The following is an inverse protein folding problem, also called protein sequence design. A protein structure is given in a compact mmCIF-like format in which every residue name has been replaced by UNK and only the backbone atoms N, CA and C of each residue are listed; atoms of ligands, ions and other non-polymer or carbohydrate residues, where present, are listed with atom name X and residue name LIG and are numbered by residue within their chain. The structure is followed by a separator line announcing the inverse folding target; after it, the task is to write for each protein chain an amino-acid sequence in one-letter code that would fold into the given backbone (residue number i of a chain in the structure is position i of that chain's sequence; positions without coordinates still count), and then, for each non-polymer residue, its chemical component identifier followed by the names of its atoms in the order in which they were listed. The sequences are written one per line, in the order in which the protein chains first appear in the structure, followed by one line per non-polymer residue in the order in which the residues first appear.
data_IF_317887925668
#
_entry.id   IF_317887925668
#
_cell.length_a   1.000
_cell.length_b   1.000
_cell.length_c   1.000
_cell.angle_alpha   90.00
_cell.angle_beta   90.00
_cell.angle_gamma   90.00
#
_symmetry.space_group_name_H-M   'P 1'
#
loop_
_entity.id
_entity.type
_entity.pdbx_description
1 polymer ?
#
# COMPACT_ATOMS: atom_id res chain seq x y z
N UNK A 1 7.72 -17.99 11.46
CA UNK A 1 6.08 -17.82 10.22
C UNK A 1 6.71 -17.20 9.25
N UNK A 2 6.18 -18.19 8.20
CA UNK A 2 6.67 -17.79 6.94
C UNK A 2 6.29 -16.40 6.28
N UNK A 3 7.50 -15.58 6.28
CA UNK A 3 7.44 -14.61 5.67
C UNK A 3 6.95 -14.60 4.00
N UNK A 4 5.68 -14.27 3.75
CA UNK A 4 5.12 -14.69 2.80
C UNK A 4 3.98 -13.26 1.89
N UNK A 5 4.70 -12.58 1.45
CA UNK A 5 4.31 -11.37 0.57
C UNK A 5 3.07 -11.93 0.08
N UNK A 6 1.79 -11.15 -0.22
CA UNK A 6 0.88 -11.71 -1.11
C UNK A 6 0.84 -10.41 -2.28
N UNK A 7 0.50 -10.45 -3.42
CA UNK A 7 0.48 -9.35 -4.55
C UNK A 7 -0.69 -10.03 -5.13
N UNK A 8 -1.59 -8.81 -5.41
CA UNK A 8 -2.72 -9.01 -5.93
C UNK A 8 -3.08 -8.07 -6.75
N UNK A 9 -3.68 -8.19 -7.86
CA UNK A 9 -3.56 -7.65 -9.14
C UNK A 9 -4.38 -7.72 -10.12
N UNK A 10 -4.48 -7.18 -11.13
CA UNK A 10 -5.24 -7.44 -12.55
C UNK A 10 -4.41 -7.63 -14.06
N UNK A 11 -4.45 -8.44 -14.39
CA UNK A 11 -3.70 -8.59 -16.24
C UNK A 11 -4.81 -7.78 -17.05
N UNK A 12 -4.56 -6.71 -17.67
CA UNK A 12 -5.24 -6.69 -19.00
C UNK A 12 -4.48 -7.70 -20.02
N UNK A 13 -5.81 -8.17 -20.46
CA UNK A 13 -5.38 -9.13 -21.42
C UNK A 13 -5.50 -8.58 -22.96
N UNK A 14 -4.93 -8.99 -23.94
CA UNK A 14 -4.84 -8.30 -25.27
C UNK A 14 -6.48 -8.12 -26.12
N UNK A 15 -7.62 -8.86 -25.39
CA UNK A 15 -8.65 -8.48 -26.03
C UNK A 15 -9.30 -7.06 -24.65
N UNK A 16 -8.83 -6.65 -23.98
CA UNK A 16 -9.18 -5.77 -23.34
C UNK A 16 -9.95 -6.18 -22.24
N UNK A 17 -9.92 -7.82 -21.62
CA UNK A 17 -10.30 -8.28 -20.28
C UNK A 17 -9.43 -8.04 -19.24
N UNK A 18 -10.37 -7.77 -18.37
CA UNK A 18 -9.30 -7.52 -17.06
C UNK A 18 -9.54 -8.85 -16.18
N UNK A 19 -8.69 -9.94 -15.95
CA UNK A 19 -8.76 -10.89 -14.92
C UNK A 19 -7.92 -10.79 -14.01
N UNK A 20 -8.28 -10.74 -12.77
CA UNK A 20 -7.69 -11.18 -11.54
C UNK A 20 -7.17 -11.53 -11.23
N UNK A 21 -5.57 -11.37 -10.68
CA UNK A 21 -4.65 -12.67 -10.18
C UNK A 21 -3.99 -12.23 -8.64
N UNK A 22 -3.56 -13.19 -8.37
CA UNK A 22 -2.61 -13.49 -6.97
C UNK A 22 -1.84 -13.90 -6.68
N UNK A 23 -0.27 -13.66 -6.03
CA UNK A 23 0.84 -13.84 -6.11
C UNK A 23 1.83 -14.05 -5.06
N UNK A 24 1.97 -14.99 -4.42
CA UNK A 24 2.48 -15.53 -3.49
C UNK A 24 3.99 -15.12 -2.94
N UNK A 25 4.61 -14.00 -3.25
CA UNK A 25 6.45 -14.44 -3.19
C UNK A 25 6.92 -14.61 -1.60
N UNK A 26 8.22 -15.20 -1.55
CA UNK A 26 8.73 -15.20 -0.08
C UNK A 26 9.62 -13.79 0.12
N UNK A 27 10.32 -13.79 1.24
CA UNK A 27 10.94 -12.94 1.42
C UNK A 27 12.35 -12.40 0.81
N UNK A 28 12.83 -13.55 -0.69
CA UNK A 28 13.09 -13.02 -1.56
C UNK A 28 12.76 -12.73 -2.45
N UNK A 29 11.83 -12.42 -2.58
CA UNK A 29 11.20 -12.62 -3.94
C UNK A 29 10.94 -13.51 -4.90
N UNK A 30 11.08 -14.46 -4.38
CA UNK A 30 10.98 -15.60 -5.34
C UNK A 30 9.12 -15.93 -5.20
N UNK A 31 8.82 -16.45 -6.34
CA UNK A 31 7.17 -16.88 -6.79
C UNK A 31 7.19 -18.15 -5.82
N UNK A 32 6.04 -18.15 -4.81
CA UNK A 32 5.68 -19.53 -4.45
C UNK A 32 4.44 -20.33 -5.52
N UNK A 33 3.17 -19.26 -5.83
CA UNK A 33 2.71 -19.75 -6.58
C UNK A 33 1.72 -18.82 -7.12
N UNK A 34 1.18 -18.19 -8.23
CA UNK A 34 0.50 -17.59 -8.74
C UNK A 34 -1.27 -18.19 -8.72
N UNK A 35 -2.01 -17.81 -9.02
CA UNK A 35 -3.36 -18.09 -9.55
C UNK A 35 -3.91 -17.07 -10.18
N UNK A 36 -4.14 -16.88 -11.64
CA UNK A 36 -5.68 -16.11 -12.12
C UNK A 36 -6.81 -16.54 -12.14
N UNK A 37 -8.06 -15.41 -12.39
CA UNK A 37 -9.23 -16.46 -12.38
C UNK A 37 -9.94 -15.12 -13.44
N UNK A 38 -10.78 -16.38 -14.19
CA UNK A 38 -11.68 -16.01 -15.21
C UNK A 38 -12.51 -15.58 -14.50
N UNK A 39 -13.62 -15.13 -15.49
CA UNK A 39 -14.92 -14.73 -15.00
C UNK A 39 -15.91 -13.89 -16.22
N UNK A 40 -17.55 -14.50 -16.02
CA UNK A 40 -18.37 -13.92 -16.79
C UNK A 40 -18.94 -12.55 -16.99
N UNK A 41 -18.12 -11.96 -16.01
CA UNK A 41 -18.16 -10.31 -15.94
C UNK A 41 -17.29 -9.32 -17.61
N UNK A 42 -17.83 -8.60 -17.75
CA UNK A 42 -17.17 -7.40 -18.65
C UNK A 42 -15.67 -7.28 -18.13
N UNK A 43 -15.37 -6.68 -17.24
CA UNK A 43 -13.93 -6.30 -16.55
C UNK A 43 -14.07 -6.45 -15.06
N UNK A 44 -13.01 -7.13 -14.23
CA UNK A 44 -12.44 -6.95 -12.88
C UNK A 44 -11.37 -6.70 -12.48
N UNK A 45 -10.94 -5.39 -12.06
CA UNK A 45 -9.72 -5.10 -11.43
C UNK A 45 -9.78 -5.59 -9.51
N UNK A 46 -8.76 -5.66 -8.94
CA UNK A 46 -8.54 -5.80 -7.98
C UNK A 46 -8.15 -4.50 -7.18
N UNK A 47 -8.81 -3.83 -6.49
CA UNK A 47 -8.55 -1.99 -5.66
C UNK A 47 -7.74 -2.29 -3.98
N UNK A 48 -8.50 -3.50 -3.61
CA UNK A 48 -8.29 -3.15 -2.32
C UNK A 48 -8.34 -5.21 -1.83
N UNK A 49 -6.95 -5.38 -0.65
CA UNK A 49 -7.42 -6.43 -0.26
C UNK A 49 -7.60 -6.37 1.16
N UNK A 50 -7.96 -7.09 2.49
CA UNK A 50 -7.48 -6.78 3.96
C UNK A 50 -7.53 -8.53 4.25
N UNK A 51 -6.04 -8.25 5.30
CA UNK A 51 -5.95 -9.85 5.41
C UNK A 51 -6.76 -10.20 6.92
N UNK A 52 -7.52 -10.75 6.45
CA UNK A 52 -8.78 -11.60 7.43
C UNK A 52 -8.10 -12.26 8.69
N UNK A 53 -6.82 -13.37 8.55
CA UNK A 53 -6.29 -14.44 9.33
C UNK A 53 -5.05 -14.93 8.52
N UNK A 54 -4.44 -16.21 9.10
CA UNK A 54 -3.07 -16.40 8.18
C UNK A 54 -3.75 -16.78 7.14
N UNK A 55 -4.86 -17.49 6.79
CA UNK A 55 -5.59 -18.62 5.96
C UNK A 55 -6.41 -17.98 4.91
N UNK A 56 -7.06 -16.35 5.54
CA UNK A 56 -7.95 -15.88 4.48
C UNK A 56 -7.82 -14.46 4.19
N UNK A 57 -8.02 -13.57 3.13
CA UNK A 57 -7.92 -12.62 2.70
C UNK A 57 -9.24 -11.90 2.33
N UNK A 58 -10.10 -11.42 2.10
CA UNK A 58 -11.08 -10.74 1.48
C UNK A 58 -10.59 -9.67 0.70
N UNK A 59 -11.04 -10.11 -0.89
CA UNK A 59 -11.00 -9.26 -1.56
C UNK A 59 -11.84 -8.32 -2.13
N UNK A 60 -11.51 -7.49 -2.32
CA UNK A 60 -12.83 -6.11 -3.52
C UNK A 60 -12.11 -5.38 -4.27
N UNK A 61 -13.05 -5.27 -5.32
CA UNK A 61 -12.42 -4.44 -6.55
C UNK A 61 -13.77 -4.24 -7.87
N UNK A 62 -13.40 -3.44 -8.74
CA UNK A 62 -14.37 -3.36 -9.81
C UNK A 62 -13.85 -2.64 -11.03
N UNK A 63 -14.48 -2.13 -11.72
CA UNK A 63 -14.12 -1.25 -12.85
C UNK A 63 -15.21 0.05 -13.45
N UNK A 64 -14.79 1.31 -13.66
CA UNK A 64 -15.88 2.19 -13.47
C UNK A 64 -16.57 2.02 -14.84
N UNK A 65 -18.21 2.42 -14.47
CA UNK A 65 -18.97 1.89 -15.46
C UNK A 65 -19.15 2.77 -16.26
N UNK A 66 -18.34 4.25 -16.33
CA UNK A 66 -18.38 4.86 -17.77
C UNK A 66 -17.34 4.66 -18.69
N UNK A 67 -16.88 4.05 -18.08
CA UNK A 67 -15.54 3.61 -19.21
C UNK A 67 -16.18 2.26 -20.43
N UNK A 68 -16.06 2.67 -21.81
CA UNK A 68 -16.32 1.95 -22.67
C UNK A 68 -16.13 0.37 -22.53
N UNK A 69 -15.18 -0.15 -21.22
CA UNK A 69 -14.66 -1.38 -20.58
C UNK A 69 -15.73 -1.88 -19.65
N UNK A 70 -16.96 -1.04 -19.71
CA UNK A 70 -17.85 -1.74 -18.51
C UNK A 70 -19.37 -1.77 -19.00
N UNK A 71 -19.37 -2.82 -20.27
CA UNK A 71 -20.51 -2.39 -21.04
C UNK A 71 -21.99 -3.39 -20.16
N UNK A 72 -22.24 -3.99 -19.54
CA UNK A 72 -22.93 -4.24 -18.25
C UNK A 72 -23.78 -3.60 -17.37
N UNK A 73 -22.76 -2.58 -16.93
CA UNK A 73 -22.44 -1.72 -15.95
C UNK A 73 -22.76 -3.31 -14.53
N UNK A 74 -21.75 -4.18 -14.66
CA UNK A 74 -21.64 -4.74 -13.71
C UNK A 74 -20.29 -5.28 -14.31
N UNK A 75 -19.80 -4.01 -13.39
CA UNK A 75 -17.90 -5.03 -13.40
C UNK A 75 -17.60 -3.88 -11.62
N UNK A 76 -18.02 -5.07 -10.75
CA UNK A 76 -17.96 -4.95 -9.10
C UNK A 76 -17.97 -6.78 -8.78
N UNK A 77 -16.95 -6.99 -7.84
CA UNK A 77 -16.77 -7.98 -7.17
C UNK A 77 -16.23 -7.60 -5.91
N UNK A 78 -16.26 -8.75 -4.88
CA UNK A 78 -15.74 -8.71 -3.33
C UNK A 78 -15.75 -10.36 -3.52
N UNK A 79 -14.74 -11.14 -2.27
CA UNK A 79 -14.96 -12.33 -2.24
C UNK A 79 -13.50 -12.97 -1.03
N UNK A 80 -13.99 -13.94 -0.62
CA UNK A 80 -13.52 -14.55 0.35
C UNK A 80 -12.00 -15.30 -0.03
N UNK A 81 -11.03 -15.30 -0.12
CA UNK A 81 -9.89 -16.35 -0.40
C UNK A 81 -9.26 -17.06 0.01
N UNK A 82 -8.91 -18.25 0.09
CA UNK A 82 -8.09 -18.68 1.08
C UNK A 82 -6.53 -19.08 0.54
N UNK A 83 -5.67 -18.66 1.40
CA UNK A 83 -4.38 -18.77 0.96
C UNK A 83 -3.62 -20.07 0.83
N UNK A 84 -4.06 -21.39 1.35
CA UNK A 84 -3.67 -22.58 1.51
C UNK A 84 -4.71 -23.43 0.54
N UNK A 85 -5.54 -23.46 0.06
CA UNK A 85 -6.20 -24.07 -0.91
C UNK A 85 -6.09 -23.53 -2.01
N UNK A 86 -5.59 -22.26 -2.32
CA UNK A 86 -5.75 -20.72 -3.18
C UNK A 86 -6.65 -21.18 -4.43
N UNK A 87 -7.90 -21.35 -3.91
CA UNK A 87 -9.57 -20.53 -4.25
C UNK A 87 -10.06 -19.72 -3.47
N UNK A 88 -11.42 -18.99 -4.22
CA UNK A 88 -12.18 -18.51 -3.76
C UNK A 88 -12.87 -19.20 -2.51
N UNK A 89 -13.33 -19.03 -1.53
CA UNK A 89 -14.49 -19.73 -0.85
C UNK A 89 -16.03 -19.68 -1.19
N UNK A 90 -16.33 -18.15 -1.51
CA UNK A 90 -17.16 -17.45 -2.18
C UNK A 90 -16.54 -16.23 -2.66
N UNK A 91 -17.29 -16.00 -3.83
CA UNK A 91 -17.37 -14.48 -4.10
C UNK A 91 -18.52 -14.09 -4.78
N UNK A 92 -18.76 -12.73 -4.94
CA UNK A 92 -20.15 -11.68 -5.10
C UNK A 92 -19.92 -10.43 -5.86
N UNK A 93 -21.38 -10.44 -6.88
CA UNK A 93 -21.19 -9.29 -7.28
C UNK A 93 -22.79 -8.64 -6.82
N UNK A 94 -23.08 -7.20 -7.79
CA UNK A 94 -23.84 -6.72 -7.46
C UNK A 94 -24.44 -6.20 -8.86
N UNK A 95 -25.69 -6.63 -8.87
CA UNK A 95 -25.92 -6.52 -10.64
C UNK A 95 -27.40 -5.72 -10.35
N UNK A 96 -27.48 -4.84 -11.83
CA UNK A 96 -28.49 -3.96 -11.67
C UNK A 96 -28.34 -2.76 -12.58
N UNK A 97 -29.38 -2.06 -13.18
CA UNK A 97 -28.99 -0.89 -14.64
C UNK A 97 -28.41 0.27 -13.21
N UNK A 98 -28.02 0.57 -12.22
CA UNK A 98 -27.64 1.48 -11.71
C UNK A 98 -26.95 0.56 -10.45
N UNK A 99 -25.67 0.18 -10.80
CA UNK A 99 -24.90 -0.51 -9.10
C UNK A 99 -24.08 -0.06 -9.14
N UNK A 100 -22.96 -0.54 -8.26
CA UNK A 100 -21.73 -0.10 -7.81
C UNK A 100 -20.41 -0.09 -8.91
N UNK A 101 -19.67 0.88 -9.31
CA UNK A 101 -18.79 0.64 -9.91
C UNK A 101 -17.94 0.18 -8.93
N UNK A 102 -16.75 1.12 -9.00
CA UNK A 102 -15.90 0.33 -8.08
C UNK A 102 -15.55 -0.22 -6.65
N UNK A 103 -15.41 -1.15 -6.06
CA UNK A 103 -14.99 -0.95 -5.06
C UNK A 103 -13.54 -0.45 -4.19
N UNK A 104 -13.50 0.34 -3.50
CA UNK A 104 -12.79 1.37 -3.17
C UNK A 104 -11.42 0.76 -2.14
N UNK A 105 -12.03 0.59 -0.89
CA UNK A 105 -11.14 0.18 0.48
C UNK A 105 -12.29 -0.72 1.04
N UNK A 106 -11.32 -1.27 2.17
CA UNK A 106 -12.09 -2.77 3.02
C UNK A 106 -11.63 -2.08 4.26
N UNK A 107 -12.58 -1.66 5.44
CA UNK A 107 -12.95 -1.94 6.69
C UNK A 107 -12.75 -3.07 7.67
N UNK A 108 -12.05 -3.71 8.48
CA UNK A 108 -12.52 -4.67 9.35
C UNK A 108 -13.41 -3.90 10.36
N UNK A 109 -14.59 -4.36 10.69
CA UNK A 109 -15.29 -3.57 12.13
C UNK A 109 -15.18 -4.87 13.13
N UNK A 110 -15.37 -6.22 12.92
CA UNK A 110 -14.58 -6.82 13.96
C UNK A 110 -14.30 -8.02 12.83
N UNK A 111 -14.34 -9.23 14.11
CA UNK A 111 -13.50 -10.42 13.84
C UNK A 111 -14.50 -10.75 12.11
N UNK A 112 -15.71 -11.05 12.71
CA UNK A 112 -16.65 -11.42 11.51
C UNK A 112 -17.39 -10.36 10.55
N UNK A 113 -17.14 -9.22 10.46
CA UNK A 113 -17.90 -7.58 9.69
C UNK A 113 -16.82 -7.07 9.30
N UNK A 114 -17.32 -6.79 7.85
CA UNK A 114 -16.24 -5.89 7.30
C UNK A 114 -17.18 -4.58 6.74
N UNK A 115 -16.68 -3.78 6.18
CA UNK A 115 -17.38 -2.37 5.48
C UNK A 115 -16.42 -2.28 4.23
N UNK A 116 -16.97 -2.81 2.67
CA UNK A 116 -16.82 -1.93 1.70
C UNK A 116 -17.37 -0.89 1.34
N UNK A 117 -16.48 -0.10 0.62
CA UNK A 117 -16.48 1.62 0.27
C UNK A 117 -16.49 1.03 -1.30
N UNK A 118 -17.84 2.23 -2.03
CA UNK A 118 -17.92 1.89 -3.20
C UNK A 118 -18.19 3.18 -3.82
N UNK A 119 -17.74 3.37 -5.00
CA UNK A 119 -18.83 4.65 -6.16
C UNK A 119 -19.67 4.38 -6.31
N UNK A 120 -20.87 5.00 -6.97
CA UNK A 120 -22.00 4.41 -7.94
C UNK A 120 -21.56 5.72 -8.90
N UNK A 121 -21.70 5.10 -9.88
CA UNK A 121 -20.77 5.59 -11.29
C UNK A 121 -22.57 6.14 -12.01
N UNK A 122 -23.26 6.37 -11.78
CA UNK A 122 -24.82 6.64 -12.32
C UNK A 122 -24.47 7.58 -13.65
N UNK A 123 -25.42 8.75 -14.11
CA UNK A 123 -25.56 9.67 -15.07
C UNK A 123 -25.09 10.94 -13.83
N UNK A 124 -26.07 10.90 -13.28
CA UNK A 124 -26.83 11.87 -12.34
C UNK A 124 -26.31 12.29 -10.64
N UNK A 125 -25.63 11.41 -10.39
CA UNK A 125 -25.44 11.86 -8.71
C UNK A 125 -24.28 10.87 -8.01
N UNK A 126 -23.06 11.37 -8.57
CA UNK A 126 -21.89 10.70 -7.99
C UNK A 126 -21.99 10.71 -5.97
N UNK A 127 -21.98 9.54 -5.79
CA UNK A 127 -22.30 9.33 -4.65
C UNK A 127 -21.15 7.45 -3.92
N UNK A 128 -20.92 8.13 -2.73
CA UNK A 128 -20.31 7.06 -2.05
C UNK A 128 -20.96 5.93 -1.61
N UNK A 129 -20.78 4.69 -1.65
CA UNK A 129 -21.70 3.92 -0.94
C UNK A 129 -20.76 3.28 0.24
N UNK A 130 -20.98 2.65 1.66
CA UNK A 130 -20.93 1.51 2.61
C UNK A 130 -21.75 0.19 2.45
N UNK A 131 -21.21 -0.20 2.26
CA UNK A 131 -21.68 -2.11 2.15
C UNK A 131 -21.30 -2.43 3.10
N UNK A 132 -22.10 -2.79 4.46
CA UNK A 132 -21.54 -3.66 5.41
C UNK A 132 -21.72 -5.21 5.36
N UNK A 133 -20.99 -5.92 5.54
CA UNK A 133 -21.04 -7.57 5.11
C UNK A 133 -20.68 -8.23 6.29
N UNK A 134 -21.00 -9.48 6.55
CA UNK A 134 -20.08 -10.75 7.35
C UNK A 134 -19.58 -11.67 6.66
N UNK A 135 -18.20 -12.15 7.64
CA UNK A 135 -17.33 -13.17 6.79
C UNK A 135 -18.28 -14.18 5.97
N UNK A 136 -19.30 -14.71 6.00
CA UNK A 136 -19.91 -15.43 4.74
C UNK A 136 -20.50 -14.34 3.16
N UNK A 137 -20.03 -13.40 3.26
CA UNK A 137 -20.48 -12.31 2.44
C UNK A 137 -22.01 -12.04 2.26
N UNK A 138 -22.27 -12.03 3.02
CA UNK A 138 -24.14 -11.17 3.32
C UNK A 138 -24.06 -10.24 3.70
N UNK A 139 -25.31 -9.68 3.08
CA UNK A 139 -24.95 -8.06 2.86
C UNK A 139 -26.26 -7.94 4.31
N UNK A 140 -25.58 -6.99 5.52
CA UNK A 140 -26.01 -6.71 6.54
C UNK A 140 -27.04 -5.02 6.49
N UNK A 141 -26.40 -3.96 5.42
CA UNK A 141 -27.01 -3.09 5.15
C UNK A 141 -25.88 -2.58 4.01
N UNK A 142 -26.71 -2.00 3.26
CA UNK A 142 -25.99 -1.21 2.45
C UNK A 142 -26.80 0.17 2.36
N UNK A 143 -25.63 1.65 2.17
CA UNK A 143 -25.81 2.81 2.59
C UNK A 143 -25.49 3.85 1.87
N UNK A 144 -25.93 4.85 1.25
CA UNK A 144 -25.26 5.53 0.54
C UNK A 144 -24.91 6.91 1.00
N UNK A 145 -23.72 7.34 1.09
CA UNK A 145 -23.15 8.66 1.42
C UNK A 145 -23.27 9.74 0.57
N UNK A 146 -24.02 10.85 0.38
CA UNK A 146 -24.07 12.05 -0.14
C UNK A 146 -23.30 13.77 0.76
N UNK A 147 -22.52 14.45 0.39
CA UNK A 147 -22.36 15.45 0.43
C UNK A 147 -22.53 16.59 -0.67
N UNK A 148 -23.62 16.44 -1.19
CA UNK A 148 -24.26 16.67 -2.89
C UNK A 148 -23.48 15.73 -3.62
N UNK A 149 -22.44 15.80 -4.01
CA UNK A 149 -21.76 14.94 -5.19
C UNK A 149 -20.12 14.54 -4.82
N UNK A 150 -20.12 13.53 -4.51
CA UNK A 150 -19.03 12.76 -3.60
C UNK A 150 -18.35 11.82 -4.57
N UNK A 151 -16.99 11.54 -3.95
CA UNK A 151 -16.51 10.50 -4.60
C UNK A 151 -15.25 10.44 -3.68
N UNK A 152 -15.53 9.04 -3.07
CA UNK A 152 -14.78 8.42 -1.56
C UNK A 152 -13.48 7.11 -1.77
N UNK A 153 -12.52 7.81 -1.85
CA UNK A 153 -10.94 7.21 -2.26
C UNK A 153 -11.04 5.81 -1.37
N UNK A 154 -10.81 5.95 -0.32
CA UNK A 154 -10.26 5.08 1.14
C UNK A 154 -10.93 5.57 1.97
N UNK A 155 -10.81 4.68 3.06
CA UNK A 155 -11.44 4.62 4.28
C UNK A 155 -10.34 3.97 5.50
N UNK A 156 -10.80 4.22 6.38
CA UNK A 156 -10.38 3.85 8.05
C UNK A 156 -11.12 3.80 8.67
N UNK A 157 -10.87 2.82 9.99
CA UNK A 157 -11.83 2.30 10.80
C UNK A 157 -11.06 2.44 12.35
N UNK A 158 -11.95 3.23 13.00
CA UNK A 158 -11.15 3.43 14.50
C UNK A 158 -12.28 3.26 15.62
N UNK A 159 -12.28 2.24 16.12
CA UNK A 159 -13.48 1.28 17.06
C UNK A 159 -15.19 1.53 16.11
N UNK A 160 -15.71 2.27 16.73
CA UNK A 160 -17.30 2.13 15.99
C UNK A 160 -17.60 3.47 15.23
N UNK A 161 -16.37 3.90 14.65
CA UNK A 161 -16.35 4.97 13.69
C UNK A 161 -15.44 4.54 12.41
N UNK A 162 -15.98 4.73 11.08
CA UNK A 162 -15.38 5.04 9.66
C UNK A 162 -15.23 6.45 9.55
N UNK A 163 -14.10 6.75 9.00
CA UNK A 163 -13.27 8.00 8.33
C UNK A 163 -12.65 7.76 7.07
N UNK A 164 -13.58 8.41 6.08
CA UNK A 164 -13.35 8.42 4.90
C UNK A 164 -13.24 9.64 4.05
N UNK A 165 -12.33 9.27 2.92
CA UNK A 165 -11.52 10.49 2.61
C UNK A 165 -12.33 10.03 1.24
N UNK A 166 -13.00 11.78 0.94
CA UNK A 166 -13.55 11.73 -0.03
C UNK A 166 -13.30 13.45 -0.83
N UNK A 167 -13.54 13.48 -2.18
CA UNK A 167 -13.70 14.58 -2.84
C UNK A 167 -14.79 14.93 -3.88
N UNK A 168 -14.98 16.00 -4.40
CA UNK A 168 -15.98 16.55 -5.79
C UNK A 168 -14.93 17.21 -6.47
N UNK A 169 -15.81 17.32 -7.97
CA UNK A 169 -15.19 18.01 -9.07
C UNK A 169 -16.02 19.10 -9.79
N UNK A 170 -15.59 20.09 -9.45
CA UNK A 170 -16.61 21.96 -10.04
C UNK A 170 -15.31 22.47 -10.52
N UNK A 171 -14.66 21.69 -11.31
CA UNK A 171 -13.21 22.66 -12.01
C UNK A 171 -12.27 22.53 -11.50
N UNK A 172 -12.36 22.11 -10.07
CA UNK A 172 -11.06 21.30 -9.17
C UNK A 172 -11.48 20.52 -8.11
N UNK A 173 -10.22 19.80 -7.46
CA UNK A 173 -10.62 18.63 -6.55
C UNK A 173 -10.78 19.18 -5.24
N UNK A 174 -11.87 19.04 -4.60
CA UNK A 174 -12.44 19.64 -3.55
C UNK A 174 -12.44 18.92 -2.51
N UNK A 175 -11.48 18.32 -1.91
CA UNK A 175 -10.99 17.10 -0.66
C UNK A 175 -12.30 17.19 0.77
N UNK A 176 -12.64 16.09 1.22
CA UNK A 176 -13.70 16.40 2.26
C UNK A 176 -13.37 14.89 3.35
N UNK A 177 -13.45 14.93 4.35
CA UNK A 177 -13.47 13.93 5.29
C UNK A 177 -14.89 13.55 6.03
N UNK A 178 -15.17 12.57 5.92
CA UNK A 178 -16.85 12.06 6.26
C UNK A 178 -16.55 10.89 7.40
N UNK A 179 -17.21 11.18 8.43
CA UNK A 179 -17.51 10.32 9.40
C UNK A 179 -18.35 9.95 9.69
N UNK A 180 -18.85 8.43 9.61
CA UNK A 180 -20.12 7.51 9.94
C UNK A 180 -19.78 6.54 10.55
N UNK A 181 -20.66 6.66 11.86
CA UNK A 181 -20.52 5.32 12.95
C UNK A 181 -20.68 3.97 11.67
N UNK A 182 -20.27 2.51 12.40
CA UNK A 182 -20.44 1.26 11.73
C UNK A 182 -22.02 0.88 11.83
N UNK A 183 -22.90 1.26 11.80
CA UNK A 183 -24.36 1.16 11.71
C UNK A 183 -24.47 1.96 10.50
N UNK A 184 -23.73 2.63 10.22
CA UNK A 184 -23.52 3.92 9.01
C UNK A 184 -24.95 5.11 9.16
N UNK A 185 -24.64 5.72 10.69
CA UNK A 185 -25.16 6.96 10.85
C UNK A 185 -24.22 8.08 10.18
N UNK A 186 -24.78 9.26 10.40
CA UNK A 186 -23.98 10.31 10.17
C UNK A 186 -23.36 10.86 11.25
N UNK A 187 -21.39 10.74 11.52
CA UNK A 187 -21.28 11.83 12.39
C UNK A 187 -20.88 13.34 12.37
N UNK A 188 -19.64 13.03 11.12
CA UNK A 188 -19.46 14.57 10.82
C UNK A 188 -18.97 14.40 9.21
N UNK A 189 -19.18 15.37 8.92
CA UNK A 189 -18.18 15.76 7.66
C UNK A 189 -17.62 16.94 7.12
N UNK A 190 -16.59 17.29 6.76
CA UNK A 190 -15.29 18.18 7.06
C UNK A 190 -14.79 18.79 5.28
N UNK A 191 -15.32 19.73 4.73
CA UNK A 191 -14.28 20.04 3.35
C UNK A 191 -13.24 21.03 3.73
N UNK A 192 -11.90 20.50 3.14
CA UNK A 192 -10.84 21.17 3.26
C UNK A 192 -10.95 22.32 2.07
N UNK A 193 -10.49 23.57 2.23
CA UNK A 193 -10.54 24.42 1.17
C UNK A 193 -8.74 23.94 0.39
N UNK A 194 -8.52 23.09 -0.11
CA UNK A 194 -7.49 23.07 -0.99
C UNK A 194 -8.05 22.34 -2.70
N UNK A 195 -7.22 22.49 -3.44
CA UNK A 195 -7.15 21.48 -4.39
C UNK A 195 -6.55 20.54 -4.33
N UNK A 196 -7.08 19.55 -4.19
CA UNK A 196 -6.40 17.69 -3.69
C UNK A 196 -7.34 17.26 -4.69
N UNK A 197 -6.82 16.09 -4.71
CA UNK A 197 -7.49 14.61 -5.00
C UNK A 197 -6.72 13.77 -4.28
N UNK A 198 -7.50 13.31 -3.17
CA UNK A 198 -7.21 12.41 -2.08
C UNK A 198 -6.82 10.72 -2.73
N UNK A 199 -5.85 9.79 -2.44
CA UNK A 199 -5.84 8.74 -2.58
C UNK A 199 -6.06 7.93 -1.80
N UNK A 200 -5.25 7.51 -0.63
CA UNK A 200 -5.11 7.14 0.78
C UNK A 200 -5.39 7.67 1.53
N UNK A 201 -6.16 7.59 2.94
CA UNK A 201 -6.33 7.80 4.47
C UNK A 201 -5.44 6.48 5.30
N UNK A 202 -4.71 7.34 6.05
CA UNK A 202 -3.69 6.19 6.50
C UNK A 202 -3.79 6.88 8.08
N UNK A 203 -3.99 6.08 9.47
CA UNK A 203 -4.70 5.96 10.47
C UNK A 203 -2.91 6.36 11.21
N UNK A 204 -2.72 7.46 12.08
CA UNK A 204 -1.65 7.27 12.74
C UNK A 204 -2.07 7.30 13.93
N UNK A 205 -1.36 7.83 15.18
CA UNK A 205 -1.65 7.65 16.43
C UNK A 205 -2.43 8.58 17.35
N UNK A 206 -2.16 9.85 16.61
CA UNK A 206 -2.95 11.09 17.33
C UNK A 206 -3.99 11.78 15.98
N UNK A 207 -3.86 10.86 14.83
CA UNK A 207 -4.93 11.62 13.64
C UNK A 207 -4.60 10.60 12.62
N UNK A 208 -5.01 11.06 11.34
CA UNK A 208 -4.99 10.48 9.48
C UNK A 208 -3.82 11.48 9.19
N UNK A 209 -2.89 10.92 7.89
CA UNK A 209 -3.00 11.35 7.17
C UNK A 209 -2.99 10.95 6.11
N UNK A 210 -3.62 11.72 5.15
CA UNK A 210 -4.19 11.74 3.81
C UNK A 210 -3.34 12.35 2.54
N UNK A 211 -3.12 11.03 1.35
CA UNK A 211 -1.74 11.63 0.46
C UNK A 211 -2.64 11.62 -0.78
N UNK A 212 -2.24 12.32 -1.64
CA UNK A 212 -3.15 12.34 -2.62
C UNK A 212 -2.35 13.51 -3.41
N UNK A 213 -3.12 13.99 -4.87
CA UNK A 213 -2.59 15.00 -6.02
C UNK A 213 -2.98 16.76 -5.30
N UNK A 214 -2.02 17.22 -5.79
CA UNK A 214 -2.48 18.60 -5.77
C UNK A 214 -2.40 19.67 -6.79
N UNK A 215 -3.67 20.26 -7.42
CA UNK A 215 -3.47 20.81 -8.86
C UNK A 215 -3.89 19.83 -9.36
N UNK A 216 -4.74 20.24 -10.28
CA UNK A 216 -5.68 19.68 -11.21
C UNK A 216 -4.91 20.05 -12.37
N UNK A 217 -3.65 21.24 -12.40
CA UNK A 217 -3.46 21.26 -13.89
C UNK A 217 -2.04 20.96 -13.66
N UNK A 218 -0.59 21.24 -14.87
CA UNK A 218 0.46 20.73 -15.37
C UNK A 218 1.57 22.31 -14.17
N UNK A 219 2.05 22.26 -13.17
CA UNK A 219 2.48 21.05 -12.71
C UNK A 219 1.38 20.91 -11.40
N UNK A 220 1.41 19.57 -11.66
CA UNK A 220 0.60 18.44 -10.43
C UNK A 220 1.67 18.35 -9.28
N UNK A 221 1.74 18.27 -8.14
CA UNK A 221 2.52 18.21 -6.79
C UNK A 221 1.97 17.11 -5.79
N UNK A 222 2.80 16.15 -5.15
CA UNK A 222 2.40 15.53 -4.26
C UNK A 222 1.89 15.97 -2.93
N UNK A 223 1.00 15.66 -2.56
CA UNK A 223 0.62 16.95 -1.16
C UNK A 223 -0.24 15.62 -0.16
N UNK A 224 -0.16 16.15 0.97
CA UNK A 224 -0.10 15.16 2.14
C UNK A 224 -0.81 16.39 3.07
N UNK A 225 -1.90 16.08 3.58
CA UNK A 225 -2.58 16.90 5.26
C UNK A 225 -2.86 15.69 6.21
N UNK A 226 -2.65 16.27 7.64
CA UNK A 226 -2.90 15.57 8.78
C UNK A 226 -4.42 16.76 9.86
N UNK A 227 -4.77 15.57 9.79
CA UNK A 227 -5.87 15.88 10.63
C UNK A 227 -5.83 14.89 11.94
N UNK A 228 -6.82 15.33 13.17
CA UNK A 228 -7.03 14.35 14.57
C UNK A 228 -8.24 13.86 13.99
N UNK A 229 -8.16 12.95 14.79
CA UNK A 229 -9.34 11.92 15.02
C UNK A 229 -11.47 12.57 15.44
N UNK A 230 -10.72 14.29 15.87
CA UNK A 230 -12.22 14.69 15.12
C UNK A 230 -12.42 15.35 13.58
N UNK A 231 -11.74 14.92 12.98
CA UNK A 231 -10.92 16.12 11.73
C UNK A 231 -10.79 17.20 11.82
N UNK A 232 -10.09 17.85 13.17
CA UNK A 232 -9.42 18.73 12.83
C UNK A 232 -8.21 19.12 11.66
N UNK A 233 -7.95 20.53 11.72
CA UNK A 233 -6.43 20.41 10.63
C UNK A 233 -5.48 20.88 11.44
N UNK A 234 -4.43 19.54 11.49
CA UNK A 234 -3.13 19.67 12.61
C UNK A 234 -1.95 20.33 11.13
N UNK A 235 -2.04 19.52 10.18
CA UNK A 235 -0.84 20.44 9.15
C UNK A 235 -1.38 19.95 7.69
N UNK A 236 -0.93 20.67 6.79
CA UNK A 236 -0.53 20.06 5.05
C UNK A 236 0.50 20.66 4.25
N UNK A 237 1.37 19.90 3.68
CA UNK A 237 2.38 20.22 2.46
C UNK A 237 2.16 19.69 1.58
N UNK A 238 3.04 20.88 0.74
CA UNK A 238 3.33 20.06 -0.78
C UNK A 238 4.61 19.40 -0.95
N UNK A 239 4.74 19.13 -1.50
CA UNK A 239 5.90 18.54 -1.94
C UNK A 239 6.28 18.28 -3.32
N UNK A 240 7.36 19.28 -4.13
CA UNK A 240 7.88 20.36 -5.28
C UNK A 240 8.79 19.60 -6.04
N UNK A 241 8.60 19.11 -7.11
CA UNK A 241 9.88 19.13 -7.67
C UNK A 241 10.61 19.64 -8.86
N UNK A 242 11.66 19.88 -8.84
CA UNK A 242 11.90 20.44 -10.24
C UNK A 242 11.67 19.40 -11.05
N UNK A 243 11.88 18.04 -11.66
CA UNK A 243 11.83 16.83 -12.27
C UNK A 243 10.21 16.95 -13.36
N UNK A 244 9.20 17.80 -12.53
CA UNK A 244 8.16 17.93 -12.88
C UNK A 244 6.66 17.59 -12.00
N UNK A 245 5.68 17.32 -12.55
CA UNK A 245 4.89 16.94 -12.31
C UNK A 245 4.47 15.39 -10.87
N UNK A 246 3.81 15.36 -9.98
CA UNK A 246 4.02 13.92 -8.85
C UNK A 246 2.65 13.52 -8.30
N UNK A 247 2.77 12.43 -7.64
CA UNK A 247 1.37 12.08 -6.81
C UNK A 247 1.88 10.94 -6.22
N UNK A 248 1.28 10.89 -4.88
CA UNK A 248 1.26 9.85 -4.04
C UNK A 248 0.30 8.61 -3.78
N UNK A 249 0.32 7.68 -3.78
CA UNK A 249 -0.58 6.66 -3.60
C UNK A 249 -1.09 6.06 -2.87
N UNK A 250 -0.04 5.59 -1.88
CA UNK A 250 0.07 4.80 -0.76
C UNK A 250 0.78 5.50 0.11
N UNK A 251 0.83 5.22 1.63
CA UNK A 251 1.26 5.34 2.51
C UNK A 251 1.57 4.03 3.65
N UNK A 252 2.84 3.38 3.84
CA UNK A 252 3.25 3.09 5.38
C UNK A 252 3.64 3.32 6.58
N UNK A 253 3.22 3.10 7.56
CA UNK A 253 4.10 3.27 8.88
C UNK A 253 5.43 3.11 8.73
N UNK A 254 6.54 2.95 8.86
CA UNK A 254 8.21 2.79 9.38
C UNK A 254 8.57 2.50 10.65
N UNK A 255 9.36 1.51 10.91
CA UNK A 255 10.05 0.72 12.00
C UNK A 255 10.46 1.95 13.47
N UNK A 256 10.78 3.33 12.17
CA UNK A 256 10.79 4.03 13.52
C UNK A 256 9.88 5.46 13.75
N UNK A 257 8.83 5.12 13.38
CA UNK A 257 7.44 5.75 13.79
C UNK A 257 7.49 6.36 12.73
N UNK A 258 8.24 6.56 11.56
CA UNK A 258 7.70 7.80 10.65
C UNK A 258 7.09 7.36 9.36
N UNK A 259 7.05 7.76 7.91
CA UNK A 259 5.94 7.39 7.47
C UNK A 259 6.45 7.13 5.81
N UNK A 260 6.40 5.95 5.09
CA UNK A 260 6.96 5.65 3.59
C UNK A 260 5.16 6.29 3.06
N UNK A 261 5.51 6.52 1.53
CA UNK A 261 4.88 7.61 0.82
C UNK A 261 5.65 6.79 -0.53
N UNK A 262 4.37 6.13 -1.26
CA UNK A 262 4.82 5.50 -3.17
C UNK A 262 4.00 6.51 -3.63
N UNK A 263 4.56 6.59 -4.53
CA UNK A 263 3.65 7.51 -5.71
C UNK A 263 5.03 7.59 -7.12
N UNK A 264 4.47 8.63 -7.91
CA UNK A 264 5.34 8.58 -9.23
C UNK A 264 5.68 9.99 -9.56
N UNK A 265 6.68 10.43 -10.15
CA UNK A 265 7.35 11.30 -10.84
C UNK A 265 7.01 11.89 -12.47
N UNK A 266 6.55 12.46 -12.97
CA UNK A 266 6.52 12.71 -14.42
C UNK A 266 7.75 13.68 -14.84
N UNK A 267 8.38 13.29 -15.57
CA UNK A 267 8.93 14.23 -16.16
C UNK A 267 8.58 15.08 -16.78
N UNK A 268 9.05 16.47 -17.34
CA UNK A 268 8.70 17.89 -17.82
C UNK A 268 8.95 17.60 -19.08
N UNK A 269 8.06 18.14 -19.83
CA UNK A 269 8.11 18.04 -21.60
C UNK A 269 8.82 16.35 -21.71
N UNK A 270 8.51 15.38 -21.02
CA UNK A 270 8.20 14.07 -21.32
C UNK A 270 6.92 13.35 -21.22
N UNK A 271 7.20 12.14 -21.79
CA UNK A 271 6.14 11.04 -21.36
C UNK A 271 6.37 9.98 -20.37
N UNK A 272 8.05 10.25 -20.07
CA UNK A 272 8.30 9.33 -18.88
C UNK A 272 7.85 9.90 -17.78
N UNK A 273 7.65 8.90 -16.84
CA UNK A 273 7.62 8.57 -15.32
C UNK A 273 8.24 7.81 -14.34
N UNK A 274 8.81 8.48 -13.56
CA UNK A 274 9.25 7.50 -12.36
C UNK A 274 8.94 6.98 -11.34
N UNK A 275 8.77 5.85 -10.90
CA UNK A 275 7.95 5.04 -9.85
C UNK A 275 8.90 5.88 -8.33
N UNK A 276 8.47 6.39 -7.32
CA UNK A 276 8.88 7.07 -6.40
C UNK A 276 8.39 7.07 -5.14
N UNK A 277 9.37 6.75 -4.20
CA UNK A 277 8.86 6.44 -2.90
C UNK A 277 9.71 8.27 -1.96
N UNK A 278 9.43 8.27 -0.80
CA UNK A 278 9.56 9.23 -0.04
C UNK A 278 9.25 8.79 1.34
N UNK A 279 10.03 9.34 2.35
CA UNK A 279 9.84 9.50 3.82
C UNK A 279 9.80 10.56 4.66
N UNK A 280 9.05 10.89 4.94
CA UNK A 280 8.42 12.24 6.00
C UNK A 280 8.56 11.54 7.63
N UNK A 281 8.71 12.92 8.46
CA UNK A 281 8.36 12.74 9.90
C UNK A 281 7.12 13.31 10.09
N UNK A 282 6.57 12.70 11.47
CA UNK A 282 5.47 12.99 12.27
C UNK A 282 4.48 14.70 11.27
N UNK A 283 5.37 15.35 11.54
CA UNK A 283 5.16 16.58 10.82
C UNK A 283 5.46 17.48 9.57
N UNK A 284 5.47 16.02 8.93
CA UNK A 284 5.48 16.19 7.60
C UNK A 284 6.85 16.62 6.77
N UNK A 285 7.73 16.75 7.68
CA UNK A 285 9.10 17.10 7.05
C UNK A 285 9.36 16.28 6.27
N UNK A 286 9.78 16.69 5.18
CA UNK A 286 10.24 15.57 4.03
C UNK A 286 12.41 14.92 4.83
N UNK A 287 12.43 13.22 5.04
CA UNK A 287 13.65 13.09 5.87
C UNK A 287 14.49 12.69 4.49
N UNK A 288 13.52 12.04 3.32
CA UNK A 288 14.68 11.59 2.12
C UNK A 288 13.35 11.22 0.91
N UNK A 289 13.59 11.57 -0.03
CA UNK A 289 12.72 11.15 -1.72
C UNK A 289 13.60 10.42 -2.28
N UNK A 290 13.05 9.32 -3.06
CA UNK A 290 14.11 8.68 -3.77
C UNK A 290 13.29 8.11 -5.17
N UNK A 291 13.59 8.40 -6.21
CA UNK A 291 12.87 7.95 -8.04
C UNK A 291 13.89 6.68 -8.72
N UNK A 292 12.89 5.52 -9.08
CA UNK A 292 14.14 4.63 -10.21
C UNK A 292 13.56 4.98 -10.85
N UNK A 293 14.85 5.89 -11.53
CA UNK A 293 15.37 6.88 -13.14
C UNK A 293 16.00 5.57 -14.28
N UNK A 294 16.54 4.65 -14.04
CA UNK A 294 16.24 3.76 -14.66
C UNK A 294 15.14 2.82 -15.36
N UNK A 295 14.31 3.16 -15.80
CA UNK A 295 12.73 2.92 -16.53
C UNK A 295 13.07 3.24 -17.81
N UNK A 296 12.97 2.64 -18.73
CA UNK A 296 13.29 2.43 -19.93
C UNK A 296 12.54 4.31 -20.45
N UNK A 297 13.02 5.19 -21.30
CA UNK A 297 13.05 6.09 -21.29
C UNK A 297 12.10 6.62 -22.42
N UNK A 298 10.98 7.81 -22.56
CA UNK A 298 9.99 8.04 -23.35
C UNK A 298 8.86 6.96 -22.70
N UNK A 299 8.99 5.97 -21.73
CA UNK A 299 7.74 5.46 -21.19
C UNK A 299 6.67 6.27 -20.01
N UNK A 300 5.50 5.95 -20.53
CA UNK A 300 4.30 6.93 -19.60
C UNK A 300 3.90 5.60 -18.80
N UNK A 301 3.64 5.99 -17.63
CA UNK A 301 2.52 4.86 -16.57
C UNK A 301 3.80 4.28 -15.93
N UNK A 302 5.01 4.52 -15.36
CA UNK A 302 5.51 4.13 -13.90
C UNK A 302 5.67 4.02 -12.84
N UNK A 303 4.77 3.98 -12.08
CA UNK A 303 4.08 4.46 -11.10
C UNK A 303 4.16 3.34 -9.78
N UNK A 304 4.99 3.90 -8.66
CA UNK A 304 4.87 3.40 -7.37
C UNK A 304 3.34 3.31 -6.40
N UNK A 305 2.87 2.39 -6.47
CA UNK A 305 1.55 1.97 -6.33
C UNK A 305 1.32 1.28 -5.04
N UNK A 306 2.53 0.67 -4.40
CA UNK A 306 2.40 0.29 -3.23
C UNK A 306 3.37 0.55 -2.09
N UNK A 307 3.82 0.41 -0.92
CA UNK A 307 4.54 0.16 -0.11
C UNK A 307 4.57 -0.09 1.25
N UNK A 308 5.42 -1.11 1.67
CA UNK A 308 5.37 -1.88 2.85
C UNK A 308 7.13 -1.72 3.56
N UNK A 309 6.80 -1.30 5.05
CA UNK A 309 8.37 -1.48 5.95
C UNK A 309 8.16 -2.93 6.29
N UNK A 310 9.45 -3.70 6.16
CA UNK A 310 10.10 -5.00 6.35
C UNK A 310 11.00 -4.91 7.69
N UNK A 311 11.57 -4.02 7.67
CA UNK A 311 12.29 -4.00 8.50
C UNK A 311 12.97 -2.61 8.53
N UNK A 312 13.51 -2.36 9.68
CA UNK A 312 14.26 -0.89 9.61
C UNK A 312 14.98 -0.30 8.66
N UNK A 313 14.86 0.44 8.31
CA UNK A 313 15.26 0.88 6.96
C UNK A 313 15.03 0.18 5.64
N UNK A 314 14.16 -0.88 5.76
CA UNK A 314 14.20 -2.23 4.57
C UNK A 314 12.46 -1.39 4.01
N UNK A 315 12.05 -1.62 2.95
CA UNK A 315 10.75 -1.60 2.14
C UNK A 315 10.71 -2.18 1.07
N UNK A 316 9.49 -2.56 0.59
CA UNK A 316 9.18 -3.21 -0.41
C UNK A 316 8.66 -1.87 -1.45
N UNK A 317 8.44 -1.72 -2.36
CA UNK A 317 7.70 -0.69 -3.16
C UNK A 317 7.07 -1.37 -4.72
N UNK A 318 5.70 -1.70 -4.72
CA UNK A 318 5.03 -2.75 -5.96
C UNK A 318 5.27 -1.09 -6.85
N UNK A 319 5.61 -1.48 -8.62
CA UNK A 319 5.75 -0.70 -9.37
C UNK A 319 5.32 -1.33 -10.64
N UNK A 320 4.36 -0.50 -11.56
CA UNK A 320 4.39 -0.83 -12.39
C UNK A 320 4.96 -0.10 -13.55
N UNK A 321 5.56 -0.66 -14.87
CA UNK A 321 6.65 -0.26 -15.83
C UNK A 321 5.86 -0.59 -16.92
N UNK A 322 5.66 1.00 -17.74
CA UNK A 322 5.03 0.54 -19.08
C UNK A 322 6.44 0.27 -19.92
N UNK A 323 6.15 -0.20 -20.92
CA UNK A 323 6.73 -0.22 -22.05
C UNK A 323 6.33 0.24 -23.50
N UNK A 324 6.19 1.06 -23.83
CA UNK A 324 5.61 1.60 -24.86
C UNK A 324 4.03 2.35 -25.05
N UNK A 325 3.42 2.26 -25.91
CA UNK A 325 2.01 2.82 -26.65
C UNK A 325 1.06 2.51 -25.82
N UNK A 326 1.25 1.02 -25.81
CA UNK A 326 0.33 0.66 -24.82
C UNK A 326 0.81 0.14 -23.43
N UNK A 327 0.50 0.53 -22.48
CA UNK A 327 1.41 0.15 -21.54
C UNK A 327 0.69 -1.08 -20.19
N UNK A 328 0.70 -2.00 -21.08
CA UNK A 328 0.36 -3.27 -20.78
C UNK A 328 1.80 -4.51 -20.55
N UNK A 329 2.49 -4.90 -19.53
CA UNK A 329 3.10 -5.63 -19.42
C UNK A 329 3.24 -6.71 -18.50
N UNK A 330 3.78 -5.65 -17.47
CA UNK A 330 4.55 -6.12 -15.94
C UNK A 330 4.57 -4.92 -14.94
N UNK A 331 4.69 -5.84 -13.95
CA UNK A 331 4.83 -4.96 -12.15
C UNK A 331 5.98 -5.41 -12.15
N UNK A 332 7.00 -4.43 -10.81
CA UNK A 332 8.43 -4.61 -10.67
C UNK A 332 8.17 -4.51 -9.00
N UNK A 333 8.87 -5.25 -7.99
CA UNK A 333 8.91 -4.83 -6.80
C UNK A 333 10.21 -4.81 -6.76
N UNK A 334 10.52 -3.20 -5.95
CA UNK A 334 11.65 -3.15 -5.70
C UNK A 334 12.21 -3.27 -4.04
N UNK A 335 12.59 -4.24 -3.41
CA UNK A 335 13.29 -4.22 -2.35
C UNK A 335 14.70 -3.34 -1.94
N UNK A 336 14.15 -2.31 -1.28
CA UNK A 336 15.03 -1.38 -0.98
C UNK A 336 15.57 -1.54 0.55
N UNK A 337 17.15 -1.43 0.88
CA UNK A 337 17.75 -0.98 2.08
C UNK A 337 18.58 0.46 2.40
N UNK A 338 18.06 1.08 2.63
CA UNK A 338 18.07 2.63 2.77
C UNK A 338 19.59 2.45 3.79
N UNK A 339 20.07 1.50 4.16
CA UNK A 339 21.38 2.13 4.89
C UNK A 339 22.16 2.59 4.17
N UNK A 340 23.01 3.48 4.27
CA UNK A 340 23.80 4.39 3.53
C UNK A 340 25.16 3.78 3.09
N UNK A 341 25.30 2.50 3.82
CA UNK A 341 26.82 1.83 3.98
C UNK A 341 26.61 0.45 3.09
N UNK A 342 25.53 0.43 2.48
CA UNK A 342 25.64 -0.11 1.27
C UNK A 342 25.38 -0.02 0.04
N UNK A 343 26.29 -0.73 -0.66
CA UNK A 343 26.47 -0.65 -2.51
C UNK A 343 25.29 -1.46 -2.95
N UNK A 344 24.44 -0.39 -4.08
CA UNK A 344 23.27 -1.06 -4.81
C UNK A 344 22.19 -0.53 -4.72
N UNK A 345 21.84 0.72 -4.62
CA UNK A 345 20.54 1.21 -4.37
C UNK A 345 19.76 1.07 -6.10
N UNK A 346 18.71 0.61 -6.23
CA UNK A 346 17.90 0.90 -7.24
C UNK A 346 17.08 1.65 -7.44
N UNK A 347 17.41 2.81 -6.53
CA UNK A 347 17.01 3.98 -6.64
C UNK A 347 17.78 5.25 -6.47
N UNK A 348 17.07 6.29 -7.08
CA UNK A 348 18.35 7.15 -6.58
C UNK A 348 17.64 8.57 -5.60
N UNK A 349 18.60 8.97 -5.12
CA UNK A 349 18.00 10.60 -4.24
C UNK A 349 17.41 11.73 -5.41
N UNK A 350 16.56 12.40 -5.01
CA UNK A 350 15.51 12.88 -5.58
C UNK A 350 15.46 14.01 -4.91
N UNK A 351 15.60 15.36 -4.76
CA UNK A 351 15.09 16.79 -3.96
C UNK A 351 13.63 17.14 -4.22
N UNK A 352 12.63 17.44 -3.09
CA UNK A 352 11.54 17.86 -3.32
C UNK A 352 11.75 19.09 -2.22
N UNK A 353 11.51 20.25 -2.84
CA UNK A 353 10.59 21.67 -1.85
C UNK A 353 9.46 21.08 -1.28
N UNK A 354 9.43 21.18 0.31
CA UNK A 354 8.76 21.20 0.74
C UNK A 354 7.66 22.80 1.26
N UNK A 355 6.61 23.16 0.44
CA UNK A 355 5.59 24.24 1.19
C UNK A 355 4.59 23.98 1.98
N UNK A 356 4.48 24.49 3.09
CA UNK A 356 3.40 24.61 4.20
C UNK A 356 1.98 25.35 3.75
N UNK A 357 0.91 24.49 3.48
CA UNK A 357 -0.36 25.16 3.62
C UNK A 357 -1.54 24.84 4.31
N UNK A 358 -2.54 25.91 4.49
CA UNK A 358 -3.33 26.14 5.54
C UNK A 358 -4.75 25.99 4.79
N UNK A 359 -5.96 25.70 5.49
CA UNK A 359 -6.88 25.14 4.44
C UNK A 359 -7.89 25.78 5.95
N UNK A 360 -8.95 26.71 5.28
CA UNK A 360 -10.33 26.82 5.77
C UNK A 360 -11.18 25.28 5.75
N UNK A 361 -11.59 24.92 7.09
CA UNK A 361 -12.20 23.78 7.06
C UNK A 361 -13.75 24.69 7.09
N UNK A 362 -14.64 24.04 6.47
CA UNK A 362 -16.46 23.97 6.81
C UNK A 362 -16.80 22.93 6.81
N UNK A 363 -17.45 22.65 8.02
CA UNK A 363 -18.81 21.70 8.36
C UNK A 363 -19.72 21.95 7.61
N UNK A 364 -19.57 20.22 6.79
CA UNK A 364 -20.76 19.67 6.59
C UNK A 364 -21.53 18.65 6.76
N UNK A 365 -23.49 18.90 6.28
CA UNK A 365 -23.75 17.31 7.02
C UNK A 365 -24.08 16.59 6.18
N UNK A 366 -23.43 15.35 6.09
CA UNK A 366 -23.75 14.22 5.19
C UNK A 366 -24.88 13.30 5.61
N UNK A 367 -25.46 13.11 4.00
CA UNK A 367 -27.06 12.81 4.00
C UNK A 367 -26.53 11.18 4.01
N UNK A 368 -27.49 10.53 4.45
CA UNK A 368 -27.67 8.95 4.36
C UNK A 368 -28.39 8.25 3.94
N UNK A 369 -28.78 7.68 3.06
CA UNK A 369 -30.00 7.23 2.42
C UNK A 369 -29.79 5.17 2.54
N UNK A 370 -30.61 4.53 2.63
CA UNK A 370 -30.69 2.97 2.50
C UNK A 370 -30.85 2.80 1.17
N UNK A 371 -30.19 1.96 0.74
CA UNK A 371 -30.25 1.26 -0.62
C UNK A 371 -30.28 -0.23 -0.56
N UNK A 372 -30.52 -1.19 -1.58
CA UNK A 372 -30.82 -2.27 -1.68
C UNK A 372 -30.51 -3.38 -2.81
N UNK A 373 -29.49 -2.93 -3.41
CA UNK A 373 -28.62 -3.43 -4.51
C UNK A 373 -29.07 -5.13 -4.32
N UNK A 374 -29.49 -5.54 -5.44
CA UNK A 374 -29.29 -7.31 -5.65
C UNK A 374 -27.99 -7.67 -5.83
N UNK A 375 -27.67 -9.00 -4.89
CA UNK A 375 -26.60 -9.98 -4.32
C UNK A 375 -26.32 -11.18 -5.24
N UNK A 376 -25.12 -11.47 -6.54
CA UNK A 376 -25.59 -12.38 -7.17
C UNK A 376 -24.09 -13.25 -6.61
N UNK A 377 -24.25 -14.39 -6.84
CA UNK A 377 -22.90 -15.15 -6.65
C UNK A 377 -22.14 -14.78 -7.88
N UNK A 378 -21.02 -15.21 -7.72
CA UNK A 378 -19.77 -14.83 -9.04
C UNK A 378 -18.87 -16.00 -9.08
N UNK A 379 -18.57 -16.42 -10.20
CA UNK A 379 -18.15 -17.43 -10.53
C UNK A 379 -16.84 -17.33 -10.81
N UNK A 380 -15.54 -17.33 -10.52
CA UNK A 380 -14.23 -17.04 -10.61
C UNK A 380 -13.11 -18.36 -10.72
N UNK A 381 -13.22 -18.97 -11.61
CA UNK A 381 -12.85 -20.03 -12.20
C UNK A 381 -11.09 -20.06 -12.13
N UNK A 382 -10.14 -20.75 -11.30
CA UNK A 382 -9.03 -20.11 -11.34
C UNK A 382 -8.36 -20.90 -12.70
N UNK A 383 -7.61 -20.53 -13.25
CA UNK A 383 -6.38 -20.52 -14.24
C UNK A 383 -5.16 -20.81 -14.21
N UNK A 384 -3.78 -21.70 -14.76
CA UNK A 384 -2.75 -21.09 -14.77
C UNK A 384 -2.24 -20.45 -15.94
N UNK A 385 -1.33 -19.27 -15.48
CA UNK A 385 -0.39 -18.94 -16.50
C UNK A 385 0.90 -18.70 -15.94
N UNK A 386 1.66 -19.00 -17.02
CA UNK A 386 2.91 -18.17 -16.81
C UNK A 386 3.19 -17.06 -16.86
N UNK A 387 4.55 -16.69 -15.87
CA UNK A 387 5.22 -15.43 -15.65
C UNK A 387 6.88 -16.23 -15.85
N UNK A 388 7.58 -15.07 -16.50
CA UNK A 388 9.07 -14.99 -16.73
C UNK A 388 9.28 -13.83 -15.60
N UNK A 389 9.91 -14.28 -14.58
CA UNK A 389 10.68 -13.49 -13.90
C UNK A 389 12.02 -12.99 -14.51
N UNK A 390 12.84 -12.00 -14.61
CA UNK A 390 14.02 -11.39 -14.86
C UNK A 390 14.48 -10.28 -13.60
N UNK A 391 15.67 -10.26 -13.22
CA UNK A 391 16.23 -9.34 -12.66
C UNK A 391 16.70 -7.87 -13.33
N UNK A 392 16.29 -7.41 -13.11
CA UNK A 392 16.75 -5.81 -14.26
C UNK A 392 17.85 -4.76 -13.60
N UNK A 393 17.75 -5.29 -12.36
CA UNK A 393 18.94 -4.94 -11.66
C UNK A 393 19.71 -6.43 -11.15
N UNK A 394 21.31 -5.95 -11.37
CA UNK A 394 21.90 -7.22 -10.88
C UNK A 394 21.17 -6.88 -8.99
N UNK A 395 20.98 -7.47 -8.78
CA UNK A 395 20.67 -7.93 -7.28
C UNK A 395 22.04 -8.63 -6.93
N UNK A 396 23.22 -7.69 -6.41
CA UNK A 396 23.57 -8.54 -5.85
C UNK A 396 22.84 -8.62 -4.84
N UNK A 397 22.32 -10.23 -4.39
CA UNK A 397 22.07 -10.11 -3.35
C UNK A 397 22.14 -9.53 -2.27
N UNK A 398 21.24 -8.61 -1.39
CA UNK A 398 21.24 -8.27 0.15
C UNK A 398 21.97 -9.67 0.58
N UNK A 399 23.05 -9.65 1.01
CA UNK A 399 23.70 -11.02 1.16
C UNK A 399 22.91 -11.40 2.37
N UNK A 400 23.17 -12.58 2.17
CA UNK A 400 22.65 -13.96 3.24
C UNK A 400 22.94 -13.73 4.39
N UNK A 401 23.15 -12.34 4.91
CA UNK A 401 24.04 -11.94 6.32
C UNK A 401 23.05 -10.74 6.88
N UNK A 402 22.41 -10.79 7.96
CA UNK A 402 22.82 -9.64 8.23
C UNK A 402 23.87 -9.01 9.10
N UNK A 403 24.08 -7.79 8.63
CA UNK A 403 24.97 -7.02 9.24
C UNK A 403 24.95 -5.87 10.10
N UNK A 404 26.07 -5.86 10.98
CA UNK A 404 25.80 -4.81 12.02
C UNK A 404 27.35 -4.12 12.34
N UNK A 405 27.18 -2.68 11.89
CA UNK A 405 28.39 -2.54 12.27
C UNK A 405 28.38 -1.01 13.84
N UNK A 406 29.29 -1.23 14.36
CA UNK A 406 29.36 -0.08 15.38
C UNK A 406 30.76 0.54 15.22
N UNK A 407 31.30 1.72 15.80
CA UNK A 407 32.01 2.12 15.70
C UNK A 407 33.41 0.99 16.03
N UNK A 408 32.94 0.45 17.04
CA UNK A 408 34.42 -1.02 17.65
C UNK A 408 34.03 -2.20 17.20
N UNK A 409 33.04 -2.66 16.57
CA UNK A 409 32.72 -3.86 15.71
C UNK A 409 31.97 -3.78 15.04
N UNK A 410 32.20 -5.07 14.04
CA UNK A 410 31.12 -5.47 13.34
C UNK A 410 30.46 -6.76 13.65
N UNK A 411 29.64 -7.29 12.85
CA UNK A 411 28.98 -8.23 13.03
C UNK A 411 28.26 -8.65 12.22
N UNK A 412 28.20 -10.59 11.71
CA UNK A 412 27.26 -10.77 10.53
C UNK A 412 26.79 -12.03 10.80
N UNK A 413 25.72 -12.12 10.24
CA UNK A 413 24.60 -13.57 10.87
C UNK A 413 24.88 -14.21 9.53
N UNK A 414 25.91 -15.67 9.01
CA UNK A 414 25.28 -16.36 8.22
C UNK A 414 24.90 -17.26 8.41
N UNK A 415 25.07 -18.00 7.13
CA UNK A 415 24.13 -18.98 7.29
C UNK A 415 24.78 -20.81 8.08
N UNK A 416 24.36 -20.90 9.21
CA UNK A 416 24.73 -21.27 10.45
C UNK A 416 26.22 -21.20 11.23
N UNK A 417 26.43 -19.95 11.03
CA UNK A 417 27.46 -18.66 11.92
C UNK A 417 27.07 -17.63 11.89
N UNK A 418 27.82 -16.72 13.13
CA UNK A 418 28.06 -15.72 13.11
C UNK A 418 29.13 -14.87 13.45
N UNK A 419 29.70 -14.68 12.46
CA UNK A 419 31.14 -13.73 12.37
C UNK A 419 30.89 -12.29 13.27
N UNK A 420 32.11 -12.02 14.11
CA UNK A 420 32.20 -11.27 15.28
C UNK A 420 33.51 -10.61 14.57
N UNK A 421 33.74 -9.24 14.67
CA UNK A 421 35.30 -8.51 14.61
C UNK A 421 34.93 -7.74 15.43
N UNK A 422 35.92 -7.65 16.93
CA UNK A 422 35.93 -6.61 17.15
C UNK A 422 37.69 -5.75 16.98
N UNK A 423 37.30 -4.16 17.28
CA UNK A 423 38.15 -3.47 16.92
C UNK A 423 39.47 -3.38 18.24
N UNK A 424 38.89 -4.05 19.49
CA UNK A 424 39.37 -3.88 20.72
C UNK A 424 38.65 -4.88 21.75
N UNK A 425 39.75 -5.15 22.34
CA UNK A 425 38.98 -6.42 23.50
C UNK A 425 37.78 -5.89 24.14
N UNK A 426 36.89 -7.12 23.94
CA UNK A 426 35.54 -6.68 24.37
C UNK A 426 35.08 -7.86 24.50
N UNK A 427 33.87 -7.69 25.88
CA UNK A 427 33.25 -8.88 26.20
C UNK A 427 32.27 -9.51 25.30
N UNK A 428 32.05 -10.31 24.88
CA UNK A 428 30.96 -10.75 23.61
C UNK A 428 29.98 -12.02 24.31
N UNK A 429 28.22 -12.14 24.40
CA UNK A 429 27.85 -12.75 24.45
C UNK A 429 26.31 -12.95 23.98
N UNK A 430 26.63 -14.39 23.39
CA UNK A 430 24.96 -14.50 22.26
C UNK A 430 24.62 -15.27 23.24
N UNK A 431 23.27 -14.93 23.49
CA UNK A 431 21.82 -15.32 23.86
C UNK A 431 20.91 -16.13 22.64
N UNK A 432 20.72 -17.44 22.43
CA UNK A 432 19.50 -17.67 21.91
C UNK A 432 17.99 -16.68 22.61
N UNK A 433 16.99 -17.23 21.34
CA UNK A 433 15.76 -16.38 21.57
C UNK A 433 14.69 -16.45 22.86
N UNK A 434 15.16 -17.78 23.91
CA UNK A 434 15.03 -18.01 24.87
C UNK A 434 16.04 -17.29 26.15
N UNK A 435 16.78 -16.82 25.84
CA UNK A 435 17.76 -16.27 27.20
C UNK A 435 18.97 -17.32 27.54
N UNK A 436 19.10 -19.05 26.83
CA UNK A 436 20.34 -19.11 27.17
C UNK A 436 21.49 -18.59 26.53
N UNK A 437 22.61 -18.57 27.43
CA UNK A 437 23.63 -18.46 26.61
C UNK A 437 24.18 -19.12 25.71
N UNK A 438 25.18 -19.20 24.22
CA UNK A 438 25.40 -20.25 23.27
C UNK A 438 26.97 -19.78 23.02
N UNK A 439 27.44 -18.65 23.30
CA UNK A 439 28.81 -18.49 23.29
C UNK A 439 29.45 -17.29 24.33
N UNK A 440 30.09 -17.57 24.47
CA UNK A 440 30.55 -16.09 25.62
C UNK A 440 32.25 -16.38 25.70
N UNK A 441 32.98 -15.37 25.38
CA UNK A 441 34.55 -14.90 25.34
C UNK A 441 34.68 -13.28 25.00
N UNK A 442 35.77 -13.20 25.67
CA UNK A 442 36.74 -11.80 26.23
C UNK A 442 37.56 -12.10 24.75
N UNK A 443 37.88 -10.99 23.57
CA UNK A 443 38.35 -11.19 22.67
C UNK A 443 38.56 -9.67 22.07
N UNK A 444 40.07 -10.01 20.88
CA UNK A 444 40.06 -8.57 19.95
C UNK A 444 39.91 -9.64 18.35
N UNK A 445 39.90 -8.53 17.71
CA UNK A 445 39.80 -9.31 16.25
C UNK A 445 38.53 -10.14 15.83
N UNK A 446 38.60 -11.28 15.11
CA UNK A 446 37.89 -12.22 14.41
C UNK A 446 37.45 -13.27 14.97
N UNK A 447 35.96 -13.44 15.10
CA UNK A 447 35.69 -14.78 15.65
C UNK A 447 34.79 -15.14 14.80
N UNK A 448 34.06 -16.34 14.69
CA UNK A 448 33.23 -17.46 13.88
C UNK A 448 32.85 -18.21 15.03
N UNK A 449 31.29 -17.99 14.99
CA UNK A 449 30.85 -18.63 16.03
C UNK A 449 29.71 -19.57 15.84
N UNK A 450 29.43 -20.44 15.39
CA UNK A 450 28.75 -21.84 14.65
C UNK A 450 27.48 -22.06 15.26
N UNK A 451 25.83 -21.53 15.03
CA UNK A 451 25.21 -21.75 15.88
C UNK A 451 23.48 -22.17 14.72
N UNK A 452 22.46 -23.10 15.03
CA UNK A 452 21.68 -22.67 14.60
C UNK A 452 20.55 -22.13 13.89
N UNK A 453 19.84 -22.52 12.56
CA UNK A 453 19.26 -21.53 12.70
C UNK A 453 17.70 -21.12 13.40
N UNK A 454 17.87 -19.91 13.98
CA UNK A 454 16.91 -18.90 14.99
C UNK A 454 17.10 -17.43 14.95
N UNK A 455 16.88 -16.90 15.95
CA UNK A 455 17.24 -15.48 16.49
C UNK A 455 17.88 -15.04 17.75
N UNK A 456 19.05 -14.69 17.41
CA UNK A 456 20.47 -14.41 18.53
C UNK A 456 20.64 -12.73 19.10
N UNK A 457 20.12 -12.58 20.52
CA UNK A 457 20.94 -11.38 20.76
C UNK A 457 22.29 -11.84 20.93
N UNK A 458 22.89 -10.83 20.20
CA UNK A 458 24.75 -10.43 20.83
C UNK A 458 25.08 -9.41 21.63
N UNK A 459 25.62 -9.38 23.01
CA UNK A 459 25.64 -8.91 23.54
C UNK A 459 27.37 -8.58 23.79
N UNK A 460 27.75 -6.94 23.28
CA UNK A 460 29.17 -6.59 23.22
C UNK A 460 29.24 -5.81 24.04
N UNK A 461 30.00 -5.49 24.96
CA UNK A 461 29.91 -4.80 26.13
C UNK A 461 28.60 -4.60 26.59
N UNK A 462 28.07 -3.00 26.66
CA UNK A 462 26.81 -2.75 26.91
C UNK A 462 26.29 -2.90 25.95
N UNK A 463 26.35 -2.87 24.80
CA UNK A 463 25.16 -2.81 23.15
C UNK A 463 24.74 -4.08 23.27
N UNK A 464 23.89 -4.29 22.46
CA UNK A 464 22.81 -5.31 22.31
C UNK A 464 22.43 -5.40 20.93
N UNK A 465 22.64 -6.24 20.22
CA UNK A 465 22.22 -6.47 18.93
C UNK A 465 21.32 -7.94 18.92
N UNK A 466 20.44 -7.60 18.17
CA UNK A 466 19.23 -8.55 17.61
C UNK A 466 19.33 -9.22 15.89
N UNK A 467 20.15 -10.60 16.26
CA UNK A 467 20.23 -10.83 14.58
C UNK A 467 19.35 -12.22 14.29
N UNK A 468 19.34 -12.32 13.37
CA UNK A 468 18.72 -13.84 12.40
C UNK A 468 19.22 -14.06 11.64
N UNK A 469 19.76 -15.73 12.43
CA UNK A 469 20.69 -16.56 11.10
C UNK A 469 19.45 -17.45 10.94
N UNK A 470 19.65 -17.75 9.37
CA UNK A 470 18.97 -18.50 8.38
C UNK A 470 19.50 -19.93 8.10
#
# INVERSE_FOLDING_TARGET
MNDTLYIFGTFHHYDNKMNPFLIAVDSSLNIKWLKAFSHNLPNLDITAIHKVNDSLILVSGGHAIRSGECSSQNCNFFGLFNVKNQSFIWSKSFSQNQTYGTFMDIAQISTNSFILLAHRDDYDLNNSVIVKIDLNGNVIYQKLISVGVNKCTSLNSINDTLFISCYFWDGYHQPRIIAVDTLGNAIFSKKLDFQFLPNRIFRTSDGFLVVGLYGAGDPSHIFIYKIDFNGNFMWAKQYRSSLGSSRAFNIAQDWDGNYLISGFIRVNNSTTSYPLVMKIDNNGNLIWARAWKTTPPNTSSNLGKGVISIGQGKFYLLTFIGSGVDASGGFAIIREDTNPNLVGHCNEPINLTVNSLTPTIVDETPTITDTNYTLSNLLLTPYNLTINQTTSCQITPVSNYEFYKSCFFEIRANKGYIDIKLKEKNNVIVYDIIGNVVYSEFFEGERNVKVKNGIYVIKVGKEKVKMVVR
#
